data_IF_989491446193
#
_entry.id   IF_989491446193
#
_cell.length_a   1.000
_cell.length_b   1.000
_cell.length_c   1.000
_cell.angle_alpha   90.00
_cell.angle_beta   90.00
_cell.angle_gamma   90.00
#
_symmetry.space_group_name_H-M   'P 1'
#
loop_
_entity.id
_entity.type
_entity.pdbx_description
1 polymer ?
#
# COMPACT_ATOMS: atom_id res chain seq x y z
N UNK A 1 3.02 -5.58 18.17
CA UNK A 1 3.86 -6.77 18.51
C UNK A 1 3.61 -7.83 17.60
N UNK A 2 3.82 -8.58 16.60
CA UNK A 2 3.37 -9.76 15.23
C UNK A 2 4.17 -10.75 15.23
N UNK A 3 4.23 -12.11 15.32
CA UNK A 3 4.27 -13.18 14.83
C UNK A 3 3.67 -13.61 13.93
N UNK A 4 4.76 -13.57 12.60
CA UNK A 4 4.29 -14.26 11.39
C UNK A 4 5.08 -15.25 11.13
N UNK A 5 4.31 -16.49 10.32
CA UNK A 5 5.25 -17.78 9.79
C UNK A 5 4.48 -17.94 8.90
N UNK A 6 5.13 -17.34 7.67
CA UNK A 6 4.85 -19.02 6.58
C UNK A 6 5.47 -19.95 6.38
N UNK A 7 4.70 -21.28 5.63
CA UNK A 7 4.91 -22.08 5.46
C UNK A 7 5.64 -23.03 4.16
N UNK A 8 6.08 -24.27 4.08
CA UNK A 8 6.75 -24.51 2.87
C UNK A 8 8.51 -23.74 2.69
N UNK A 9 8.45 -24.48 1.34
CA UNK A 9 10.01 -24.25 1.14
C UNK A 9 10.35 -23.09 1.54
N UNK A 10 9.81 -22.19 1.03
CA UNK A 10 9.81 -20.37 0.66
C UNK A 10 9.67 -19.94 2.24
N UNK A 11 9.34 -20.26 3.10
CA UNK A 11 7.98 -20.15 4.28
C UNK A 11 9.36 -19.61 5.35
N UNK A 12 9.62 -19.19 6.24
CA UNK A 12 9.84 -18.01 7.54
C UNK A 12 9.15 -17.68 8.67
N UNK A 13 9.99 -17.50 9.18
CA UNK A 13 8.95 -16.92 10.46
C UNK A 13 9.84 -15.93 11.15
N UNK A 14 9.00 -14.85 11.77
CA UNK A 14 9.41 -13.49 12.52
C UNK A 14 8.65 -13.33 13.68
N UNK A 15 9.55 -12.67 14.70
CA UNK A 15 8.97 -12.15 15.75
C UNK A 15 9.21 -10.17 15.67
N UNK A 16 8.18 -9.70 15.40
CA UNK A 16 8.40 -8.31 15.42
C UNK A 16 7.26 -7.18 15.36
N UNK A 17 7.93 -5.81 15.22
CA UNK A 17 6.51 -4.70 15.36
C UNK A 17 6.26 -4.29 13.60
N UNK A 18 5.03 -4.40 13.18
CA UNK A 18 5.02 -3.27 11.99
C UNK A 18 4.00 -2.34 12.66
N UNK A 19 4.89 -0.76 12.46
CA UNK A 19 4.65 -0.18 13.29
C UNK A 19 4.62 1.57 12.52
N UNK A 20 4.05 2.35 12.74
CA UNK A 20 3.23 3.75 11.71
C UNK A 20 3.16 4.86 12.53
N UNK A 21 4.06 6.06 12.53
CA UNK A 21 3.17 7.03 12.87
C UNK A 21 3.07 8.04 11.92
N UNK A 22 1.66 8.30 12.37
CA UNK A 22 1.07 10.03 11.00
C UNK A 22 0.95 11.09 11.86
N UNK A 23 1.31 12.29 11.71
CA UNK A 23 0.77 13.20 12.38
C UNK A 23 0.07 14.35 11.01
N UNK A 24 -0.96 14.69 11.03
CA UNK A 24 -1.88 15.51 10.48
C UNK A 24 -1.97 17.43 11.57
N UNK A 25 -1.45 17.72 10.85
CA UNK A 25 -1.91 19.25 11.32
C UNK A 25 -2.07 20.48 10.38
N UNK A 26 -3.23 21.30 10.40
CA UNK A 26 -3.84 22.22 9.70
C UNK A 26 -4.30 23.46 10.08
N UNK A 27 -4.52 24.37 9.62
CA UNK A 27 -5.02 25.75 10.32
C UNK A 27 -5.09 26.78 9.26
N UNK A 28 -5.77 27.95 9.36
CA UNK A 28 -6.58 28.54 8.44
C UNK A 28 -5.23 29.61 7.62
N UNK A 29 -5.04 29.90 6.69
CA UNK A 29 -4.03 30.60 6.13
C UNK A 29 -4.98 31.38 4.67
N UNK A 30 -4.53 32.43 4.35
CA UNK A 30 -4.53 33.18 2.88
C UNK A 30 -5.58 32.69 2.71
N UNK A 31 -6.99 33.44 3.36
CA UNK A 31 -8.38 32.42 2.59
C UNK A 31 -9.02 30.92 2.44
N UNK A 32 -7.86 30.52 2.69
CA UNK A 32 -7.91 28.79 2.62
C UNK A 32 -7.05 28.07 3.64
N UNK A 33 -7.03 26.73 3.58
CA UNK A 33 -6.47 25.95 4.45
C UNK A 33 -5.16 25.56 4.24
N UNK A 34 -4.04 25.88 5.12
CA UNK A 34 -3.10 24.89 5.20
C UNK A 34 -2.72 23.49 6.02
N UNK A 35 -1.74 22.42 5.23
CA UNK A 35 -1.88 21.45 5.97
C UNK A 35 -0.19 21.08 5.75
N UNK A 36 -0.41 20.29 6.87
CA UNK A 36 1.44 19.50 6.84
C UNK A 36 0.84 18.28 7.25
N UNK A 37 1.71 17.37 6.45
CA UNK A 37 1.39 15.58 6.45
C UNK A 37 2.89 15.07 7.19
N UNK A 38 3.13 14.42 7.98
CA UNK A 38 4.50 13.79 8.38
C UNK A 38 3.90 12.45 8.47
N UNK A 39 4.76 11.19 7.55
CA UNK A 39 4.38 9.70 7.74
C UNK A 39 5.72 9.34 8.40
N UNK A 40 5.86 8.50 8.94
CA UNK A 40 7.32 7.43 9.17
C UNK A 40 7.16 6.07 10.02
N UNK A 41 7.95 5.36 9.76
CA UNK A 41 7.93 4.13 10.27
C UNK A 41 9.33 3.87 11.12
N UNK A 42 9.30 2.84 11.96
CA UNK A 42 10.38 2.53 12.87
C UNK A 42 10.89 0.80 12.43
N UNK A 43 9.90 0.04 11.24
CA UNK A 43 9.97 -1.21 11.09
C UNK A 43 11.32 -1.83 10.82
N UNK A 44 12.16 -0.63 10.42
CA UNK A 44 13.33 -1.48 10.03
C UNK A 44 14.27 -1.69 11.21
N UNK A 45 13.99 -0.71 12.59
CA UNK A 45 14.30 -1.38 13.60
C UNK A 45 13.72 -2.86 14.39
N UNK A 46 12.76 -3.02 14.01
CA UNK A 46 11.69 -3.71 14.40
C UNK A 46 11.90 -5.22 13.80
N UNK A 47 11.89 -4.83 12.23
CA UNK A 47 11.52 -6.02 11.81
C UNK A 47 13.01 -6.32 10.96
N UNK A 48 14.20 -5.81 10.46
CA UNK A 48 15.29 -5.24 10.55
C UNK A 48 14.86 -5.08 8.85
N UNK A 49 15.91 -5.48 7.97
CA UNK A 49 16.30 -4.97 6.44
C UNK A 49 15.36 -6.52 5.71
N UNK A 50 15.44 -7.44 5.85
CA UNK A 50 14.26 -8.61 5.64
C UNK A 50 12.40 -8.18 5.31
N UNK A 51 12.49 -6.71 6.72
CA UNK A 51 10.66 -6.87 6.60
C UNK A 51 9.72 -7.89 6.81
N UNK A 52 8.82 -8.06 6.56
CA UNK A 52 8.04 -9.14 7.39
C UNK A 52 8.08 -10.44 6.33
N UNK A 53 7.84 -11.68 7.18
CA UNK A 53 7.66 -12.98 5.72
C UNK A 53 6.52 -12.98 5.39
N UNK A 54 6.22 -13.04 4.24
CA UNK A 54 4.98 -12.72 3.06
C UNK A 54 5.03 -13.69 1.52
N UNK A 55 4.77 -14.98 1.88
CA UNK A 55 4.38 -15.77 0.51
C UNK A 55 4.33 -15.02 -0.88
N UNK A 56 5.56 -14.99 -1.58
CA UNK A 56 4.72 -14.48 -3.01
C UNK A 56 4.69 -13.09 -2.83
N UNK A 57 5.34 -12.41 -2.44
CA UNK A 57 5.36 -10.61 -2.24
C UNK A 57 6.82 -10.65 -3.04
N UNK A 58 7.62 -10.69 -2.80
CA UNK A 58 8.89 -10.73 -3.63
C UNK A 58 10.17 -11.34 -2.78
N UNK A 59 10.81 -12.37 -3.50
CA UNK A 59 12.21 -13.37 -2.97
C UNK A 59 12.56 -12.48 -2.40
N UNK A 60 13.99 -13.15 -1.59
CA UNK A 60 14.58 -12.61 -0.79
C UNK A 60 15.77 -13.69 -0.61
N UNK A 61 16.89 -13.34 -1.40
CA UNK A 61 18.30 -14.27 -1.18
C UNK A 61 18.75 -14.15 0.68
N UNK A 62 18.47 -14.97 1.42
CA UNK A 62 19.25 -15.17 2.67
C UNK A 62 20.74 -15.63 2.43
N UNK A 63 21.84 -14.93 3.16
CA UNK A 63 22.32 -15.53 3.07
C UNK A 63 22.91 -17.09 3.47
N UNK A 64 23.98 -17.72 2.61
CA UNK A 64 23.62 -19.01 2.16
C UNK A 64 22.71 -19.55 1.06
N UNK A 65 22.33 -19.06 0.29
CA UNK A 65 21.38 -19.37 -0.77
C UNK A 65 20.66 -19.98 -0.62
N UNK A 66 19.64 -19.58 0.28
CA UNK A 66 18.17 -19.90 0.81
C UNK A 66 17.02 -18.86 0.54
N UNK A 67 16.24 -18.95 -0.47
CA UNK A 67 15.56 -17.86 -0.80
C UNK A 67 14.38 -18.10 -0.24
N UNK A 68 13.67 -17.16 0.25
CA UNK A 68 12.73 -16.62 0.91
C UNK A 68 11.88 -15.43 0.93
N UNK A 69 10.28 -15.46 1.34
CA UNK A 69 9.58 -14.67 0.59
C UNK A 69 9.40 -13.43 1.24
N UNK A 70 9.38 -12.39 1.37
CA UNK A 70 9.17 -11.30 2.17
C UNK A 70 8.54 -9.88 1.76
N UNK A 71 7.70 -9.39 2.61
CA UNK A 71 7.54 -8.04 2.22
C UNK A 71 8.55 -6.89 3.09
N UNK A 72 9.11 -5.90 2.27
CA UNK A 72 10.23 -5.07 2.62
C UNK A 72 9.53 -4.38 3.79
N UNK A 73 10.19 -3.82 4.81
CA UNK A 73 9.93 -2.83 6.14
C UNK A 73 9.62 -1.29 5.36
N UNK A 74 8.36 -0.83 5.91
CA UNK A 74 8.23 1.05 5.73
C UNK A 74 9.50 1.39 5.86
N UNK A 75 10.13 2.52 5.09
CA UNK A 75 11.09 3.30 5.40
C UNK A 75 10.94 4.37 6.11
N UNK A 76 11.72 4.84 6.76
CA UNK A 76 11.51 5.84 8.12
C UNK A 76 11.06 6.92 8.22
N UNK A 77 10.85 7.48 6.40
CA UNK A 77 10.05 8.86 6.03
C UNK A 77 9.11 8.24 5.01
N UNK A 78 7.96 8.05 5.37
CA UNK A 78 6.99 7.37 4.06
C UNK A 78 6.19 8.96 3.65
N UNK A 79 6.29 10.22 4.29
CA UNK A 79 4.99 11.27 3.99
C UNK A 79 6.62 12.52 4.75
N UNK A 80 6.51 13.52 3.83
CA UNK A 80 6.46 15.07 4.39
C UNK A 80 6.25 15.52 3.23
N UNK A 81 5.39 16.60 3.60
CA UNK A 81 4.54 16.83 2.63
C UNK A 81 3.90 18.12 3.45
N UNK A 82 3.28 19.74 2.41
CA UNK A 82 2.50 20.17 2.29
C UNK A 82 1.49 20.41 1.88
N UNK A 83 0.11 20.85 2.23
CA UNK A 83 -0.91 21.07 1.58
C UNK A 83 -1.60 22.76 1.45
N UNK A 84 -2.53 23.01 0.73
CA UNK A 84 -2.87 24.29 0.34
C UNK A 84 -4.72 23.94 -0.50
N UNK A 85 -5.72 23.94 0.45
CA UNK A 85 -7.17 24.08 -0.07
C UNK A 85 -7.38 25.39 0.00
N UNK A 86 -8.41 25.71 -1.04
CA UNK A 86 -9.33 27.24 -1.08
C UNK A 86 -10.81 26.54 -1.69
N UNK A 87 -11.66 27.01 -1.03
CA UNK A 87 -13.20 27.40 -1.78
C UNK A 87 -12.91 28.43 -2.60
N UNK A 88 -13.49 28.31 -4.36
CA UNK A 88 -13.35 29.23 -4.39
C UNK A 88 -14.89 29.87 -5.14
N UNK A 89 -15.74 29.08 -5.08
CA UNK A 89 -17.28 29.12 -5.46
C UNK A 89 -17.80 28.20 -3.96
N UNK A 90 -19.43 27.99 -4.05
CA UNK A 90 -20.11 27.45 -3.43
C UNK A 90 -20.24 25.71 -4.24
N UNK A 91 -19.69 25.92 -5.51
CA UNK A 91 -19.66 24.83 -6.13
C UNK A 91 -17.86 24.06 -6.51
N UNK A 92 -16.73 25.25 -5.91
CA UNK A 92 -15.19 24.68 -6.46
C UNK A 92 -14.86 24.90 -5.28
N UNK A 93 -14.10 24.05 -5.68
CA UNK A 93 -12.49 23.94 -4.31
C UNK A 93 -11.19 23.43 -5.32
N UNK A 94 -10.09 24.32 -4.64
CA UNK A 94 -9.22 23.72 -5.53
C UNK A 94 -7.89 23.30 -4.06
N UNK A 95 -7.05 22.65 -4.66
CA UNK A 95 -6.08 21.80 -3.65
C UNK A 95 -4.29 21.70 -4.45
N UNK A 96 -3.81 21.88 -3.64
CA UNK A 96 -2.41 22.14 -4.11
C UNK A 96 -1.85 21.22 -2.94
N UNK A 97 -0.90 20.16 -3.37
CA UNK A 97 -0.41 19.31 -2.56
C UNK A 97 1.34 19.06 -2.90
N UNK A 98 2.07 19.19 -1.70
CA UNK A 98 3.85 19.66 -2.26
C UNK A 98 4.41 18.69 -1.41
N UNK A 99 5.21 17.88 -1.81
CA UNK A 99 5.71 16.70 -0.48
C UNK A 99 7.35 16.35 -1.50
N UNK A 100 8.16 16.62 -0.17
CA UNK A 100 9.31 16.00 -0.72
C UNK A 100 9.41 14.30 -0.51
N UNK A 101 8.41 13.61 0.12
CA UNK A 101 8.33 12.24 -0.39
C UNK A 101 6.45 12.40 0.18
N UNK A 102 5.79 11.48 -0.52
CA UNK A 102 4.54 11.66 -0.45
C UNK A 102 3.89 11.05 -1.24
N UNK A 103 2.49 10.96 -1.48
CA UNK A 103 1.81 9.69 -2.76
C UNK A 103 0.89 10.97 -3.96
N UNK A 104 1.51 10.65 -4.86
CA UNK A 104 0.96 11.01 -5.91
C UNK A 104 -0.69 10.77 -6.44
N UNK A 105 -1.40 11.28 -7.40
CA UNK A 105 -2.62 10.88 -7.85
C UNK A 105 -2.61 9.65 -8.98
N UNK A 106 -1.86 8.74 -8.77
CA UNK A 106 -1.85 7.41 -9.55
C UNK A 106 -2.26 6.26 -8.28
N UNK A 107 -2.96 5.62 -8.93
CA UNK A 107 -3.63 4.25 -8.23
C UNK A 107 -4.83 4.43 -7.27
N UNK A 108 -4.93 3.43 -6.13
CA UNK A 108 -6.00 4.02 -5.14
C UNK A 108 -5.49 4.64 -3.89
N UNK A 109 -6.09 5.18 -2.94
CA UNK A 109 -5.46 5.35 -1.96
C UNK A 109 -4.64 4.26 -1.08
N UNK A 110 -3.36 4.61 -0.63
CA UNK A 110 -2.61 3.64 -0.04
C UNK A 110 -3.41 2.66 0.69
N UNK A 111 -3.28 1.19 1.17
CA UNK A 111 -3.75 0.24 1.92
C UNK A 111 -3.82 0.93 3.43
N UNK A 112 -2.83 1.36 3.47
CA UNK A 112 -3.31 2.35 5.04
C UNK A 112 -4.08 3.25 5.72
N UNK A 113 -4.47 3.95 4.38
CA UNK A 113 -5.82 4.60 4.14
C UNK A 113 -6.86 4.44 4.14
N UNK A 114 -7.01 3.14 3.60
CA UNK A 114 -7.84 2.58 3.30
C UNK A 114 -9.23 1.60 4.90
N UNK A 115 -10.58 1.79 4.48
CA UNK A 115 -10.97 1.53 5.82
C UNK A 115 -10.85 -0.05 6.15
N UNK A 116 -11.54 -0.65 4.66
CA UNK A 116 -11.49 -1.68 4.37
C UNK A 116 -9.80 -2.45 4.63
N UNK A 117 -9.12 -2.29 4.70
CA UNK A 117 -6.97 -2.71 5.42
C UNK A 117 -7.29 -2.51 6.83
N UNK A 118 -8.01 -1.73 7.61
CA UNK A 118 -7.37 -1.03 9.04
C UNK A 118 -6.76 -1.22 10.05
N UNK A 119 -7.69 -2.86 9.70
CA UNK A 119 -7.39 -3.83 10.87
C UNK A 119 -6.49 -5.06 10.14
N UNK A 120 -5.79 -5.19 9.05
CA UNK A 120 -5.19 -6.01 8.50
C UNK A 120 -3.98 -5.33 8.28
N UNK A 121 -3.02 -6.27 9.11
CA UNK A 121 -1.41 -5.70 9.08
C UNK A 121 -0.66 -5.78 8.51
N UNK A 122 -0.84 -6.81 6.88
CA UNK A 122 -0.62 -7.11 6.08
C UNK A 122 -0.37 -6.43 4.95
N UNK A 123 0.38 -6.26 4.24
CA UNK A 123 0.36 -5.39 2.81
C UNK A 123 -0.25 -6.49 2.07
N UNK A 124 -0.82 -6.02 0.97
CA UNK A 124 -1.67 -6.47 -0.26
C UNK A 124 -0.12 -6.89 -1.15
N UNK A 125 -0.76 -8.58 -1.85
CA UNK A 125 0.19 -8.59 -2.38
C UNK A 125 0.17 -7.92 -3.95
N UNK A 126 -1.15 -7.03 -4.22
CA UNK A 126 -1.36 -6.39 -5.48
C UNK A 126 -0.73 -5.03 -5.11
N UNK A 127 0.24 -4.45 -3.75
CA UNK A 127 0.59 -3.81 -3.58
C UNK A 127 1.25 -3.09 -4.64
N UNK A 128 2.93 -3.75 -5.23
CA UNK A 128 3.39 -3.27 -6.18
C UNK A 128 2.84 -3.01 -7.82
N UNK A 129 1.30 -3.36 -7.83
CA UNK A 129 0.84 -3.28 -9.03
C UNK A 129 -0.10 -1.73 -9.26
N UNK A 130 -0.47 -1.52 -7.87
CA UNK A 130 -1.89 -0.67 -7.36
C UNK A 130 -0.99 0.88 -6.83
N UNK A 131 -0.37 0.66 -5.64
CA UNK A 131 -0.18 1.76 -4.55
C UNK A 131 0.97 1.86 -3.93
N UNK A 132 2.18 1.57 -4.94
CA UNK A 132 3.49 1.73 -4.44
C UNK A 132 4.42 2.90 -4.36
N UNK A 133 4.09 3.74 -5.03
CA UNK A 133 3.96 4.98 -5.47
C UNK A 133 4.00 5.56 -4.38
N UNK A 134 2.94 5.78 -3.48
CA UNK A 134 2.79 5.92 -2.25
C UNK A 134 3.86 6.87 -1.30
N UNK A 135 5.12 6.51 -1.58
CA UNK A 135 6.14 7.27 -0.92
C UNK A 135 7.14 7.40 -2.07
N UNK A 136 6.85 8.34 -2.90
CA UNK A 136 7.37 8.71 -4.02
C UNK A 136 8.07 10.15 -3.59
N UNK A 137 9.55 10.39 -4.36
CA UNK A 137 9.99 11.62 -3.91
C UNK A 137 9.31 12.86 -5.14
N UNK A 138 9.45 14.32 -4.41
CA UNK A 138 9.24 15.23 -5.03
C UNK A 138 7.83 15.13 -5.96
N UNK A 139 7.09 15.12 -4.80
CA UNK A 139 5.43 15.14 -5.56
C UNK A 139 4.68 16.58 -5.91
N UNK A 140 4.07 17.02 -6.66
CA UNK A 140 3.41 17.99 -6.93
C UNK A 140 2.10 17.52 -7.09
N UNK A 141 0.90 17.43 -6.29
CA UNK A 141 -0.46 17.62 -7.01
C UNK A 141 -1.38 18.89 -7.13
N UNK A 142 -2.21 19.06 -8.16
CA UNK A 142 -3.04 20.18 -7.87
C UNK A 142 -4.11 19.66 -8.47
N UNK A 143 -5.62 19.85 -7.58
CA UNK A 143 -6.88 18.77 -7.71
C UNK A 143 -7.83 20.12 -7.85
N UNK A 144 -9.05 19.81 -8.38
CA UNK A 144 -10.03 20.63 -8.31
C UNK A 144 -11.43 19.77 -7.74
N UNK A 145 -12.58 20.17 -7.19
CA UNK A 145 -13.07 19.26 -6.28
C UNK A 145 -14.56 20.18 -6.68
N UNK A 146 -15.66 19.39 -7.01
CA UNK A 146 -16.98 19.94 -7.42
C UNK A 146 -17.83 18.85 -6.41
N UNK A 147 -18.99 19.46 -6.25
CA UNK A 147 -20.04 17.94 -6.05
C UNK A 147 -19.77 17.03 -5.98
N UNK A 148 -19.64 15.84 -5.95
CA UNK A 148 -19.54 14.40 -6.16
C UNK A 148 -18.50 14.29 -7.24
N UNK A 149 -17.06 15.01 -7.47
CA UNK A 149 -16.27 14.79 -8.36
C UNK A 149 -15.41 15.55 -8.12
N UNK A 150 -14.14 14.77 -7.71
CA UNK A 150 -12.69 15.36 -7.39
C UNK A 150 -12.01 15.17 -8.99
N UNK A 151 -10.82 15.90 -9.39
CA UNK A 151 -10.23 15.62 -10.52
C UNK A 151 -8.62 16.15 -9.85
N UNK A 152 -7.52 14.98 -9.98
CA UNK A 152 -6.40 15.74 -9.98
C UNK A 152 -5.03 15.24 -10.63
N UNK A 153 -4.11 16.21 -10.90
CA UNK A 153 -3.26 15.72 -11.16
C UNK A 153 -2.07 16.29 -10.93
N UNK A 154 -0.95 14.50 -11.02
CA UNK A 154 0.64 15.12 -10.38
C UNK A 154 1.86 14.97 -11.26
N UNK A 155 2.58 15.88 -10.79
CA UNK A 155 4.39 15.63 -11.48
C UNK A 155 4.74 15.25 -10.60
N UNK A 156 5.93 13.97 -10.24
CA UNK A 156 6.50 13.75 -9.37
C UNK A 156 7.71 12.56 -10.03
N UNK A 157 8.78 12.25 -9.04
CA UNK A 157 10.02 11.73 -9.34
C UNK A 157 9.61 9.93 -8.47
N UNK A 158 9.50 9.46 -9.58
CA UNK A 158 8.95 7.68 -9.59
C UNK A 158 10.40 7.27 -8.65
N UNK A 159 10.95 7.80 -8.00
CA UNK A 159 11.75 6.99 -6.89
C UNK A 159 11.42 7.21 -5.93
N UNK A 160 11.63 6.10 -4.91
CA UNK A 160 11.48 6.18 -3.70
C UNK A 160 12.41 6.06 -2.46
N UNK A 161 12.72 6.34 -1.14
CA UNK A 161 13.22 6.10 -0.15
C UNK A 161 13.62 4.36 -0.42
N UNK A 162 15.08 4.57 -0.12
CA UNK A 162 15.24 2.88 -0.03
C UNK A 162 15.11 2.53 1.58
N UNK A 163 14.72 1.57 1.86
CA UNK A 163 14.97 1.09 3.28
C UNK A 163 16.08 1.10 4.04
N UNK A 164 17.15 0.80 3.53
CA UNK A 164 18.63 1.23 4.12
C UNK A 164 19.08 2.15 3.76
N UNK A 165 18.90 3.26 3.85
CA UNK A 165 19.77 4.24 3.17
C UNK A 165 19.67 5.89 3.90
N UNK A 166 20.47 6.81 3.27
CA UNK A 166 19.79 8.36 3.44
C UNK A 166 18.38 8.33 3.24
N UNK A 167 17.63 9.66 4.19
CA UNK A 167 16.28 9.35 3.26
C UNK A 167 16.30 10.48 2.26
N UNK A 168 17.29 11.32 2.47
CA UNK A 168 17.01 12.33 0.71
C UNK A 168 18.47 11.85 -0.37
N UNK A 169 18.17 10.92 -0.24
CA UNK A 169 19.08 9.98 -1.22
C UNK A 169 18.06 10.24 -2.77
N UNK A 170 18.35 12.00 -3.29
CA UNK A 170 17.94 12.13 -4.67
C UNK A 170 19.12 11.80 -5.49
N UNK A 171 18.55 10.63 -6.61
CA UNK A 171 19.04 10.53 -7.78
C UNK A 171 18.36 11.51 -8.83
N UNK A 172 18.56 12.66 -8.89
CA UNK A 172 18.47 14.23 -9.47
C UNK A 172 16.76 14.31 -9.15
N UNK A 173 16.94 15.59 -8.65
CA UNK A 173 15.77 16.09 -8.13
C UNK A 173 14.68 16.47 -9.92
N UNK A 174 13.93 15.52 -10.90
CA UNK A 174 13.70 15.35 -11.71
C UNK A 174 11.80 15.13 -11.48
N UNK A 175 10.78 15.72 -12.26
CA UNK A 175 9.57 15.33 -11.57
C UNK A 175 9.45 15.00 -13.57
N UNK A 176 9.82 13.47 -13.27
CA UNK A 176 9.72 13.08 -14.79
C UNK A 176 8.46 12.00 -14.98
N UNK A 177 7.98 11.53 -13.90
CA UNK A 177 6.83 10.94 -14.02
C UNK A 177 5.29 11.91 -13.62
N UNK A 178 4.14 11.67 -14.57
CA UNK A 178 2.96 12.23 -14.29
C UNK A 178 1.79 11.37 -13.90
N UNK A 179 0.74 11.55 -13.42
CA UNK A 179 -0.39 10.85 -13.28
C UNK A 179 -1.81 11.69 -13.34
N UNK A 180 -2.41 11.32 -13.08
CA UNK A 180 -3.90 12.08 -13.05
C UNK A 180 -5.41 10.73 -12.62
N UNK A 181 -5.99 11.28 -11.82
CA UNK A 181 -7.14 10.46 -11.30
C UNK A 181 -8.34 11.22 -10.76
N UNK A 182 -9.43 10.88 -11.54
CA UNK A 182 -10.79 10.92 -11.50
C UNK A 182 -11.57 10.37 -10.30
N UNK A 183 -12.03 10.73 -9.62
CA UNK A 183 -12.86 10.59 -8.22
C UNK A 183 -14.02 10.99 -8.16
N UNK A 184 -14.98 9.92 -8.65
CA UNK A 184 -16.83 10.37 -8.16
C UNK A 184 -17.09 9.99 -6.70
N UNK A 185 -18.12 11.11 -6.27
CA UNK A 185 -18.46 10.11 -4.69
C UNK A 185 -20.27 10.56 -5.48
N UNK A 186 -20.18 8.94 -5.05
CA UNK A 186 -21.81 8.41 -4.86
C UNK A 186 -22.37 8.08 -3.68
N UNK A 187 -22.86 9.28 -2.95
CA UNK A 187 -23.68 9.87 -2.23
C UNK A 187 -22.30 10.08 -0.52
N UNK A 188 -22.54 9.95 0.29
CA UNK A 188 -21.46 10.04 1.46
C UNK A 188 -20.48 8.72 1.58
N UNK A 189 -20.74 7.58 1.16
CA UNK A 189 -19.85 7.06 1.44
C UNK A 189 -19.11 5.49 0.50
N UNK A 190 -19.61 6.02 -0.89
CA UNK A 190 -18.78 5.52 -2.13
C UNK A 190 -18.13 6.72 -2.59
N UNK A 191 -16.91 6.27 -3.03
CA UNK A 191 -16.06 6.51 -3.88
C UNK A 191 -15.47 5.58 -4.92
N UNK A 192 -15.81 6.09 -6.26
CA UNK A 192 -15.07 5.21 -7.82
C UNK A 192 -14.89 6.35 -8.24
N UNK A 193 -13.37 5.32 -8.25
CA UNK A 193 -12.15 6.14 -9.05
C UNK A 193 -11.45 5.42 -10.21
N UNK A 194 -10.61 6.22 -11.24
CA UNK A 194 -9.85 6.14 -12.37
C UNK A 194 -8.31 6.23 -11.94
N UNK A 195 -7.43 5.94 -12.51
CA UNK A 195 -6.43 6.66 -12.44
C UNK A 195 -5.17 6.09 -14.01
N UNK A 196 -4.85 6.79 -13.77
CA UNK A 196 -3.29 6.76 -15.30
C UNK A 196 -2.20 7.37 -14.73
N UNK A 197 -1.24 6.94 -15.26
CA UNK A 197 -0.17 7.38 -15.20
C UNK A 197 1.16 6.80 -16.03
N UNK A 198 1.98 8.16 -16.54
CA UNK A 198 3.44 7.08 -17.02
C UNK A 198 4.53 7.37 -16.34
N UNK A 199 5.17 6.52 -15.64
CA UNK A 199 6.35 6.31 -14.67
C UNK A 199 7.80 6.28 -15.41
N UNK A 200 8.92 6.67 -15.66
CA UNK A 200 9.80 6.27 -16.19
C UNK A 200 10.86 5.04 -15.45
N UNK A 201 11.70 4.77 -16.36
CA UNK A 201 12.64 3.54 -16.00
C UNK A 201 13.34 4.15 -14.62
N UNK A 202 13.56 3.35 -14.07
CA UNK A 202 13.90 3.65 -12.69
C UNK A 202 15.37 2.60 -12.01
N UNK A 203 16.16 2.87 -11.15
CA UNK A 203 17.34 2.16 -11.09
C UNK A 203 17.40 2.40 -9.27
N UNK A 204 17.84 0.98 -8.81
CA UNK A 204 18.08 1.25 -7.31
C UNK A 204 17.32 -0.75 -6.89
N UNK A 205 16.65 0.12 -5.73
CA UNK A 205 16.38 -0.78 -5.09
C UNK A 205 14.54 -1.30 -5.64
N UNK A 206 14.48 -0.63 -5.80
CA UNK A 206 12.61 -0.23 -6.51
C UNK A 206 12.98 0.04 -8.19
N UNK A 207 13.75 -0.79 -8.64
CA UNK A 207 13.83 -0.86 -10.13
C UNK A 207 12.98 -1.07 -11.06
N UNK A 208 12.47 -0.78 -12.18
CA UNK A 208 11.55 -0.71 -13.02
C UNK A 208 11.59 -0.05 -14.20
N UNK A 209 11.27 -0.89 -15.56
CA UNK A 209 11.09 -0.04 -16.25
C UNK A 209 10.28 0.32 -16.39
N UNK A 210 10.53 1.63 -17.67
CA UNK A 210 9.41 2.77 -17.85
C UNK A 210 8.09 2.35 -18.63
N UNK A 211 6.81 2.57 -18.15
CA UNK A 211 5.73 2.08 -17.72
C UNK A 211 4.44 2.91 -17.71
N UNK A 212 3.04 2.25 -18.56
CA UNK A 212 1.60 3.38 -18.05
C UNK A 212 0.88 2.04 -17.03
N UNK A 213 0.30 3.32 -16.36
CA UNK A 213 0.08 2.53 -14.93
C UNK A 213 -1.54 3.10 -14.91
N UNK A 214 -2.32 2.03 -14.99
CA UNK A 214 -3.82 2.19 -14.84
C UNK A 214 -4.37 1.62 -14.04
N UNK A 215 -5.18 2.45 -12.99
CA UNK A 215 -6.05 1.59 -12.08
C UNK A 215 -7.74 2.21 -11.96
N UNK A 216 -8.14 1.32 -11.41
CA UNK A 216 -10.05 1.40 -11.16
C UNK A 216 -10.11 1.17 -9.83
N UNK A 217 -11.37 1.41 -9.37
CA UNK A 217 -11.70 0.78 -8.08
C UNK A 217 -12.89 1.34 -7.47
N UNK A 218 -13.84 0.80 -6.38
CA UNK A 218 -14.53 1.38 -5.95
C UNK A 218 -13.98 1.56 -4.31
N UNK A 219 -14.21 2.03 -3.73
CA UNK A 219 -14.51 2.00 -1.86
C UNK A 219 -15.64 2.43 -1.36
N UNK A 220 -16.00 1.92 -0.35
CA UNK A 220 -16.95 1.82 0.05
C UNK A 220 -16.53 2.16 1.97
N UNK A 221 -16.55 3.35 2.33
CA UNK A 221 -16.01 3.44 4.05
C UNK A 221 -17.31 4.30 5.01
N UNK A 222 -18.32 3.23 5.49
CA UNK A 222 -19.39 3.21 6.29
C UNK A 222 -19.34 2.05 7.28
N UNK A 223 -19.50 2.61 9.03
CA UNK A 223 -19.80 1.86 10.13
C UNK A 223 -20.96 1.24 9.71
N UNK A 224 -21.16 -0.38 9.79
CA UNK A 224 -19.88 -1.29 10.57
C UNK A 224 -18.97 -2.00 9.18
N UNK A 225 -19.13 -1.53 8.28
CA UNK A 225 -18.49 -1.97 6.94
C UNK A 225 -17.87 -1.25 5.87
N UNK A 226 -16.46 -1.64 6.09
CA UNK A 226 -15.87 -0.98 5.11
C UNK A 226 -15.51 -2.01 3.59
N UNK A 227 -15.18 -1.58 2.36
CA UNK A 227 -15.10 -2.59 1.48
C UNK A 227 -14.55 -1.77 0.42
N UNK A 228 -13.46 -2.36 -0.38
CA UNK A 228 -12.48 -2.33 -1.16
C UNK A 228 -12.80 -3.11 -2.59
N UNK A 229 -12.88 -2.64 -3.83
CA UNK A 229 -12.30 -3.56 -4.86
C UNK A 229 -11.87 -2.58 -5.81
N UNK A 230 -10.51 -3.39 -6.25
CA UNK A 230 -9.57 -2.55 -7.06
C UNK A 230 -8.91 -3.21 -8.26
N UNK A 231 -8.59 -2.74 -9.59
CA UNK A 231 -8.25 -3.33 -10.41
C UNK A 231 -6.74 -2.32 -10.64
N UNK A 232 -5.44 -2.93 -11.05
CA UNK A 232 -4.18 -2.35 -11.55
C UNK A 232 -4.06 -3.02 -12.10
N UNK A 233 -2.82 -2.33 -13.13
CA UNK A 233 -2.69 -2.68 -14.22
C UNK A 233 -1.30 -1.90 -14.53
N UNK A 234 0.21 -2.41 -14.89
CA UNK A 234 1.37 -1.89 -15.13
C UNK A 234 1.81 -2.53 -16.77
N UNK A 235 1.62 -1.91 -17.52
CA UNK A 235 2.24 -1.56 -18.88
C UNK A 235 3.80 -1.38 -19.19
N UNK A 236 4.75 -2.20 -19.16
CA UNK A 236 5.94 -1.71 -18.95
C UNK A 236 6.10 -1.92 -20.95
N UNK A 237 6.81 -0.52 -21.15
CA UNK A 237 6.97 -0.12 -22.35
C UNK A 237 8.46 -1.18 -23.03
N UNK A 238 8.01 -1.66 -23.96
CA UNK A 238 8.82 -3.06 -24.84
C UNK A 238 8.36 -4.07 -24.45
N UNK A 239 7.71 -4.58 -22.94
CA UNK A 239 7.47 -5.60 -22.99
C UNK A 239 6.14 -6.27 -23.37
N UNK A 240 5.63 -7.60 -23.82
CA UNK A 240 4.82 -8.43 -24.40
C UNK A 240 3.66 -8.45 -23.95
N UNK A 241 3.15 -7.48 -22.93
CA UNK A 241 2.21 -7.28 -22.08
C UNK A 241 1.65 -6.23 -20.97
N UNK A 242 0.61 -6.39 -20.13
CA UNK A 242 0.83 -5.35 -19.13
C UNK A 242 0.39 -6.70 -18.03
N UNK A 243 0.96 -6.51 -16.85
CA UNK A 243 0.67 -7.17 -15.40
C UNK A 243 -0.09 -6.45 -14.94
N UNK A 244 -1.63 -7.78 -14.41
CA UNK A 244 -2.64 -7.17 -13.99
C UNK A 244 -2.45 -8.03 -12.34
N UNK A 245 -3.72 -6.95 -11.51
CA UNK A 245 -3.89 -7.32 -10.79
C UNK A 245 -5.42 -6.61 -10.06
N UNK A 246 -5.84 -7.96 -9.20
CA UNK A 246 -7.59 -7.43 -8.92
C UNK A 246 -7.38 -7.61 -6.94
N UNK A 247 -8.29 -6.49 -6.35
CA UNK A 247 -8.16 -7.10 -4.97
C UNK A 247 -9.52 -6.81 -4.57
N UNK A 248 -10.14 -7.45 -3.79
CA UNK A 248 -11.25 -7.08 -3.62
C UNK A 248 -11.09 -7.57 -1.49
N UNK A 249 -11.26 -6.25 -0.61
CA UNK A 249 -11.01 -6.19 0.68
C UNK A 249 -12.22 -5.66 1.46
N UNK A 250 -12.01 -6.57 2.51
CA UNK A 250 -13.82 -5.80 3.67
C UNK A 250 -13.07 -6.24 4.98
N UNK A 251 -14.13 -5.34 5.37
CA UNK A 251 -14.23 -4.92 7.42
C UNK A 251 -15.11 -4.66 7.54
N UNK A 252 -15.33 -5.23 8.37
CA UNK A 252 -16.67 -5.19 9.15
C UNK A 252 -16.03 -5.04 11.15
N UNK A 253 -16.88 -3.89 11.32
CA UNK A 253 -16.33 -3.53 12.66
C UNK A 253 -17.49 -3.96 13.63
N UNK A 254 -17.02 -4.38 14.98
CA UNK A 254 -18.43 -4.64 15.93
C UNK A 254 -18.53 -2.96 16.60
N UNK A 255 -19.72 -2.81 17.45
CA UNK A 255 -19.98 -1.72 18.65
C UNK A 255 -18.68 -2.14 19.90
N UNK A 256 -18.37 -2.94 19.55
CA UNK A 256 -17.41 -3.26 21.02
C UNK A 256 -15.56 -3.00 20.41
N UNK A 257 -15.55 -2.67 19.17
CA UNK A 257 -14.49 -2.51 18.72
C UNK A 257 -13.54 -3.95 18.33
N UNK A 258 -14.03 -4.82 18.10
CA UNK A 258 -13.60 -6.05 17.19
C UNK A 258 -13.68 -5.79 15.77
N UNK A 259 -12.77 -6.42 15.35
CA UNK A 259 -12.85 -6.15 13.99
C UNK A 259 -13.08 -7.73 13.32
N UNK A 260 -13.11 -8.11 12.05
CA UNK A 260 -13.33 -9.04 11.52
C UNK A 260 -12.69 -8.56 9.92
N UNK A 261 -11.96 -9.40 9.25
CA UNK A 261 -11.20 -8.75 7.64
C UNK A 261 -11.19 -9.50 7.30
N UNK A 262 -11.30 -9.85 5.55
CA UNK A 262 -10.78 -10.19 4.97
C UNK A 262 -10.24 -9.91 3.44
N UNK A 263 -9.27 -10.14 2.47
CA UNK A 263 -8.82 -10.05 1.42
C UNK A 263 -8.37 -11.31 0.00
N UNK A 264 -9.48 -10.68 -0.74
CA UNK A 264 -8.64 -11.70 -2.18
C UNK A 264 -8.45 -10.97 -2.92
N UNK A 265 -7.20 -11.57 -3.64
CA UNK A 265 -6.02 -11.06 -4.74
C UNK A 265 -6.44 -11.86 -5.83
N UNK A 266 -6.00 -11.34 -6.57
CA UNK A 266 -5.58 -11.83 -8.03
C UNK A 266 -4.46 -11.12 -8.60
N UNK A 267 -3.04 -11.59 -8.02
CA UNK A 267 -1.74 -10.72 -8.85
C UNK A 267 -0.95 -11.42 -9.90
N UNK A 268 -0.43 -10.69 -10.86
CA UNK A 268 0.46 -10.93 -11.35
C UNK A 268 2.17 -10.84 -11.17
N UNK A 269 3.32 -12.04 -10.82
CA UNK A 269 4.49 -11.53 -11.19
C UNK A 269 4.86 -12.57 -11.35
N UNK A 270 6.55 -11.22 -11.77
CA UNK A 270 7.70 -11.85 -13.01
C UNK A 270 8.13 -13.03 -12.43
N UNK A 271 8.87 -14.05 -13.22
CA UNK A 271 10.18 -14.79 -12.50
C UNK A 271 10.59 -14.27 -11.96
N UNK A 272 11.37 -12.96 -11.94
CA UNK A 272 12.67 -11.98 -11.68
C UNK A 272 11.92 -11.96 -10.04
N UNK A 273 10.94 -11.44 -10.04
CA UNK A 273 10.43 -10.73 -8.44
C UNK A 273 10.07 -12.01 -7.59
N UNK A 274 10.16 -13.26 -8.16
CA UNK A 274 9.80 -14.37 -7.18
C UNK A 274 11.59 -15.56 -7.34
N UNK A 275 12.13 -14.70 -8.25
CA UNK A 275 13.67 -15.21 -8.27
C UNK A 275 13.73 -16.71 -8.47
N UNK A 276 12.75 -16.65 -9.62
CA UNK A 276 12.74 -18.17 -10.12
C UNK A 276 13.90 -18.52 -11.24
N UNK A 277 14.59 -19.51 -11.14
CA UNK A 277 15.34 -20.12 -12.25
C UNK A 277 14.87 -21.06 -12.60
N UNK A 278 15.24 -21.38 -14.46
CA UNK A 278 14.85 -22.27 -15.31
C UNK A 278 13.69 -22.13 -16.40
N UNK A 279 13.43 -22.87 -16.98
CA UNK A 279 12.50 -22.49 -17.96
C UNK A 279 11.15 -22.40 -17.66
N UNK A 280 10.88 -21.03 -16.82
CA UNK A 280 9.67 -20.99 -16.34
C UNK A 280 8.75 -19.69 -16.97
N UNK A 281 7.31 -19.70 -17.18
CA UNK A 281 6.77 -18.75 -17.82
C UNK A 281 7.06 -17.29 -17.34
N UNK A 282 7.55 -16.28 -17.96
CA UNK A 282 8.07 -14.86 -17.29
C UNK A 282 6.74 -14.33 -16.23
N UNK A 283 5.28 -14.81 -16.62
CA UNK A 283 4.70 -14.22 -15.72
C UNK A 283 4.26 -15.26 -14.90
N UNK A 284 3.88 -15.20 -13.85
CA UNK A 284 3.06 -16.19 -13.03
C UNK A 284 1.49 -15.34 -12.50
N UNK A 285 0.67 -16.13 -12.24
CA UNK A 285 -1.13 -15.91 -12.14
C UNK A 285 -0.81 -16.74 -10.62
N UNK A 286 -1.24 -16.11 -9.17
CA UNK A 286 -1.18 -16.14 -8.39
C UNK A 286 -2.52 -15.29 -7.75
N UNK A 287 -2.86 -16.14 -6.87
CA UNK A 287 -4.54 -15.87 -6.22
C UNK A 287 -3.88 -16.03 -4.92
N UNK A 288 -4.57 -15.21 -3.93
CA UNK A 288 -4.02 -15.14 -2.43
C UNK A 288 -5.73 -15.15 -1.40
N UNK A 289 -6.09 -15.65 -0.77
CA UNK A 289 -7.29 -15.30 0.07
C UNK A 289 -6.54 -15.18 1.67
N UNK A 290 -6.94 -13.84 2.28
CA UNK A 290 -6.75 -14.10 3.70
C UNK A 290 -8.21 -14.03 4.40
N UNK A 291 -8.14 -14.34 6.02
CA UNK A 291 -9.36 -13.77 6.68
C UNK A 291 -8.60 -13.75 7.89
N UNK A 292 -8.92 -12.91 8.72
CA UNK A 292 -8.42 -12.40 9.75
C UNK A 292 -9.49 -11.84 11.18
N UNK A 293 -9.39 -11.84 12.13
CA UNK A 293 -10.09 -11.22 13.67
C UNK A 293 -8.98 -11.04 14.03
N UNK A 294 -9.17 -9.77 14.87
CA UNK A 294 -9.21 -8.92 16.01
C UNK A 294 -9.90 -8.56 17.25
N UNK A 295 -10.05 -8.45 18.42
CA UNK A 295 -10.84 -8.64 19.85
C UNK A 295 -9.84 -7.07 20.39
N UNK A 296 -10.88 -6.31 20.30
CA UNK A 296 -10.44 -4.75 21.89
C UNK A 296 -10.84 -5.69 22.72
N UNK A 297 -9.82 -5.70 23.28
CA UNK A 297 -9.28 -5.89 24.97
C UNK A 297 -8.75 -4.76 25.95
N UNK A 298 -8.67 -3.67 25.44
CA UNK A 298 -8.29 -2.29 26.29
C UNK A 298 -9.00 -1.37 25.43
N UNK A 299 -9.33 -0.20 26.01
CA UNK A 299 -9.95 1.07 25.95
C UNK A 299 -9.90 2.07 27.11
N UNK A 300 -8.62 2.46 26.83
CA UNK A 300 -8.03 3.69 28.11
C UNK A 300 -7.74 5.15 27.45
N UNK A 301 -9.32 6.21 27.13
CA UNK A 301 -9.20 7.15 26.84
C UNK A 301 -9.13 7.24 25.30
N UNK A 302 -7.41 7.53 25.11
CA UNK A 302 -7.44 7.51 22.78
C UNK A 302 -6.30 6.57 23.20
N UNK A 303 -6.50 5.37 23.67
CA UNK A 303 -5.28 4.34 23.90
C UNK A 303 -6.16 3.03 23.53
N UNK A 304 -6.08 2.32 22.09
CA UNK A 304 -7.04 1.41 22.34
C UNK A 304 -6.21 -0.02 21.74
N UNK A 305 -6.41 -1.18 22.52
CA UNK A 305 -5.63 -2.70 22.37
C UNK A 305 -6.08 -3.26 21.74
N UNK A 306 -5.45 -4.11 20.81
CA UNK A 306 -6.45 -5.08 19.96
C UNK A 306 -5.38 -6.55 20.34
N UNK A 307 -6.12 -7.51 20.40
CA UNK A 307 -5.15 -8.78 20.04
C UNK A 307 -5.87 -9.48 18.83
N UNK A 308 -5.27 -9.89 18.39
CA UNK A 308 -5.79 -11.05 16.64
C UNK A 308 -4.72 -11.80 16.24
N UNK A 309 -5.49 -11.99 15.02
CA UNK A 309 -4.81 -13.12 14.12
C UNK A 309 -5.71 -13.45 12.57
N UNK A 310 -4.37 -13.73 11.66
CA UNK A 310 -5.18 -14.26 10.46
C UNK A 310 -4.42 -15.56 9.63
N UNK A 311 -5.24 -16.10 8.81
CA UNK A 311 -4.57 -17.12 7.63
C UNK A 311 -4.54 -16.62 6.58
N UNK A 312 -3.60 -16.63 5.97
CA UNK A 312 -3.24 -16.19 4.34
C UNK A 312 -3.32 -17.49 3.62
N UNK A 313 -3.74 -17.93 2.05
CA UNK A 313 -3.94 -19.18 1.34
C UNK A 313 -3.78 -18.67 0.21
N UNK A 314 -2.34 -19.66 -0.51
CA UNK A 314 -2.39 -18.92 -2.06
C UNK A 314 -2.59 -20.20 -2.69
N UNK A 315 -3.35 -19.88 -3.99
CA UNK A 315 -3.14 -20.68 -4.79
C UNK A 315 -1.97 -20.64 -6.23
N UNK A 316 -1.29 -21.57 -6.49
CA UNK A 316 0.04 -20.90 -7.30
C UNK A 316 0.08 -21.54 -8.40
N UNK A 317 0.54 -21.80 -9.56
CA UNK A 317 0.55 -22.23 -10.60
C UNK A 317 1.30 -23.45 -10.58
N UNK A 318 1.10 -24.75 -11.29
CA UNK A 318 1.86 -26.02 -10.75
C UNK A 318 3.09 -26.39 -10.88
N UNK A 319 3.85 -25.02 -11.62
CA UNK A 319 5.34 -24.72 -12.01
C UNK A 319 5.93 -24.39 -10.58
N UNK A 320 4.97 -23.64 -10.23
CA UNK A 320 5.70 -23.02 -9.00
C UNK A 320 5.93 -24.01 -7.85
N UNK A 321 5.29 -25.04 -7.60
CA UNK A 321 5.56 -26.36 -6.92
C UNK A 321 6.89 -26.57 -6.48
N UNK A 322 7.52 -26.67 -7.23
CA UNK A 322 9.40 -26.94 -6.91
C UNK A 322 9.75 -26.03 -6.36
N UNK A 323 9.16 -24.99 -6.06
CA UNK A 323 9.78 -24.03 -5.42
C UNK A 323 9.06 -23.66 -4.17
N UNK A 324 8.05 -23.82 -3.88
CA UNK A 324 7.26 -23.56 -2.67
C UNK A 324 6.68 -24.80 -2.18
N UNK A 325 7.21 -26.10 -2.83
CA UNK A 325 6.50 -27.45 -2.27
C UNK A 325 5.25 -28.23 -2.19
N UNK A 326 4.49 -26.86 -2.83
CA UNK A 326 2.65 -26.83 -2.86
C UNK A 326 2.45 -26.21 -3.50
N UNK A 327 1.26 -26.13 -4.06
CA UNK A 327 -0.01 -25.39 -4.97
C UNK A 327 -0.52 -24.83 -3.98
N UNK A 328 -0.53 -25.10 -2.64
CA UNK A 328 -1.52 -24.50 -1.74
C UNK A 328 -0.34 -23.89 -0.72
N UNK A 329 0.83 -22.83 -0.96
CA UNK A 329 1.29 -22.13 0.11
C UNK A 329 0.89 -21.04 1.04
N UNK A 330 0.93 -21.41 2.55
CA UNK A 330 -0.09 -20.45 3.83
C UNK A 330 0.86 -19.78 4.61
N UNK A 331 0.25 -19.17 5.10
CA UNK A 331 0.70 -18.34 6.53
C UNK A 331 -0.07 -18.03 7.29
N UNK A 332 0.21 -17.88 8.80
CA UNK A 332 -0.45 -17.34 9.25
C UNK A 332 0.36 -16.72 10.44
N UNK A 333 -0.30 -15.72 11.11
CA UNK A 333 0.08 -14.41 11.96
C UNK A 333 -1.02 -14.55 13.95
N UNK A 334 -0.02 -14.28 14.73
CA UNK A 334 -1.08 -13.67 16.35
C UNK A 334 -0.49 -12.28 16.34
N UNK A 335 -1.07 -11.23 16.45
CA UNK A 335 -0.87 -10.10 16.79
C UNK A 335 -1.19 -9.49 18.34
N UNK A 336 -0.46 -8.17 18.48
CA UNK A 336 -1.21 -7.25 19.59
C UNK A 336 -0.57 -6.03 19.00
N UNK A 337 -1.96 -5.29 18.67
CA UNK A 337 -1.85 -3.70 18.27
C UNK A 337 -1.99 -2.92 19.38
N UNK A 338 -1.44 -1.70 18.93
CA UNK A 338 -2.13 -0.45 20.12
C UNK A 338 -2.01 0.32 19.33
N UNK A 339 -3.54 1.35 19.07
CA UNK A 339 -3.63 2.35 18.42
C UNK A 339 -3.51 3.50 19.59
N UNK A 340 -3.46 4.54 18.98
CA UNK A 340 -3.62 6.18 19.74
C UNK A 340 -4.08 7.03 18.31
N UNK A 341 -5.08 7.04 19.38
CA UNK A 341 -6.59 7.86 18.24
C UNK A 341 -6.35 9.37 19.10
N UNK A 342 -5.75 10.08 18.05
CA UNK A 342 -5.29 11.38 18.12
C UNK A 342 -6.69 12.46 18.07
N UNK A 343 -6.81 13.35 18.85
CA UNK A 343 -7.65 14.25 18.28
C UNK A 343 -7.06 15.15 17.31
N UNK A 344 -8.25 15.14 16.31
CA UNK A 344 -8.27 16.22 15.34
C UNK A 344 -8.30 17.82 15.92
N UNK A 345 -6.88 18.15 15.74
CA UNK A 345 -6.72 19.63 15.97
C UNK A 345 -7.79 20.74 15.34
N UNK A 346 -9.17 20.60 14.98
CA UNK A 346 -9.97 21.45 14.37
C UNK A 346 -9.18 22.91 14.62
#
# INVERSE_FOLDING_TARGET
MHYARTFETRGAYQFGSVNRVMLHASGPWAGGTVGLHVMGSAELLTLGARGAPQLLQVAFHADGGTVTDHVHPSPWLMELAGSYDAVLSEDLSISLYAAAIGEPALGPPVYLHRGSAAANPVVPLAHHLQDDTHSSYGVVTYGMRWPGLDLEVSAFNDRQPEEVGPVFFYDGARLDATAGRATIHAGKEWKVFGTYGYTPATTGGHAHDAQHRLGLGALHDAEPWSLSVIYGANNPVGAEGPRHSVLAEAQWNSPTGDALFTRVEYVQRTADELALVGSISAIQDIESMQIGYSRAVAVRGKVMGRLGGYVTVNLTPPQLTPFYGTSVPFGTAVYGEVTLVGRSVR
#
